data_IF_879701748825
#
_entry.id   IF_879701748825
#
_cell.length_a   1.000
_cell.length_b   1.000
_cell.length_c   1.000
_cell.angle_alpha   90.00
_cell.angle_beta   90.00
_cell.angle_gamma   90.00
#
_symmetry.space_group_name_H-M   'P 1'
#
loop_
_entity.id
_entity.type
_entity.pdbx_description
1 polymer ?
#
# COMPACT_ATOMS: atom_id res chain seq x y z
N UNK A 1 -5.63 -23.78 1.05
CA UNK A 1 -4.50 -22.35 0.83
C UNK A 1 -4.93 -21.01 1.53
N UNK A 2 -4.24 -21.00 2.63
CA UNK A 2 -4.60 -19.38 3.31
C UNK A 2 -3.49 -18.76 3.84
N UNK A 3 -3.54 -17.54 3.92
CA UNK A 3 -2.34 -16.38 4.68
C UNK A 3 -2.82 -16.05 5.26
N UNK A 4 -1.89 -15.50 6.45
CA UNK A 4 -1.94 -14.04 7.34
C UNK A 4 -1.44 -13.28 6.99
N UNK A 5 -1.81 -11.97 6.51
CA UNK A 5 -1.38 -10.93 6.09
C UNK A 5 -1.60 -9.70 6.69
N UNK A 6 -0.45 -8.98 7.07
CA UNK A 6 -0.39 -7.88 7.41
C UNK A 6 -0.83 -6.35 6.52
N UNK A 7 -1.86 -5.81 6.59
CA UNK A 7 -2.99 -4.78 5.20
C UNK A 7 -2.95 -3.80 6.25
N UNK A 8 -2.58 -2.21 6.06
CA UNK A 8 -2.74 -1.49 6.81
C UNK A 8 -2.98 -1.41 8.13
N UNK A 9 -1.89 -1.74 8.70
CA UNK A 9 -1.56 -2.23 10.50
C UNK A 9 -2.65 -2.77 10.84
N UNK A 10 -3.61 -3.94 10.11
CA UNK A 10 -4.42 -4.82 11.11
C UNK A 10 -3.88 -6.20 10.02
N UNK A 11 -4.17 -6.84 10.70
CA UNK A 11 -3.99 -8.55 10.59
C UNK A 11 -4.93 -9.11 9.83
N UNK A 12 -5.21 -9.90 8.85
CA UNK A 12 -6.16 -10.53 7.82
C UNK A 12 -5.79 -11.86 7.92
N UNK A 13 -6.69 -12.72 7.91
CA UNK A 13 -6.87 -14.15 7.52
C UNK A 13 -7.23 -14.14 6.19
N UNK A 14 -6.45 -14.44 4.83
CA UNK A 14 -7.13 -14.48 3.81
C UNK A 14 -6.70 -15.80 2.74
N UNK A 15 -8.12 -15.98 2.14
CA UNK A 15 -8.25 -16.91 1.52
C UNK A 15 -8.12 -16.49 -0.76
N UNK A 16 -7.76 -16.74 -1.19
CA UNK A 16 -8.41 -17.08 -2.41
C UNK A 16 -9.73 -16.28 -3.35
N UNK A 17 -9.74 -15.88 -3.75
CA UNK A 17 -11.18 -15.20 -4.39
C UNK A 17 -12.03 -14.89 -2.90
N UNK A 18 -11.44 -14.35 -1.65
CA UNK A 18 -12.30 -13.62 -0.96
C UNK A 18 -12.33 -11.65 -1.15
N UNK A 19 -13.53 -11.58 -0.39
CA UNK A 19 -13.95 -10.10 -0.54
C UNK A 19 -13.58 -9.94 1.06
N UNK A 20 -12.59 -8.61 1.04
CA UNK A 20 -12.22 -8.58 2.60
C UNK A 20 -12.71 -6.66 2.36
N UNK A 21 -13.04 -6.36 3.45
CA UNK A 21 -12.71 -4.41 4.22
C UNK A 21 -11.87 -4.48 4.91
N UNK A 22 -10.99 -3.17 4.20
CA UNK A 22 -9.55 -3.17 5.16
C UNK A 22 -10.07 -1.57 4.95
N UNK A 23 -8.79 -1.32 6.30
CA UNK A 23 -8.56 0.40 6.14
C UNK A 23 -8.36 1.17 4.84
N UNK A 24 -8.45 2.31 4.10
CA UNK A 24 -8.44 2.79 3.24
C UNK A 24 -7.01 2.89 2.85
N UNK A 25 -7.29 1.95 1.63
CA UNK A 25 -5.54 2.06 0.46
C UNK A 25 -5.35 3.13 -0.37
N UNK A 26 -4.30 3.34 -0.44
CA UNK A 26 -3.96 4.44 -1.43
C UNK A 26 -4.01 3.62 -2.87
N UNK A 27 -5.05 4.34 -3.72
CA UNK A 27 -5.21 3.98 -5.05
C UNK A 27 -6.53 4.02 -5.90
N UNK A 28 -6.73 3.38 -6.75
CA UNK A 28 -8.34 3.91 -7.42
C UNK A 28 -9.00 2.74 -7.43
N UNK A 29 -9.82 2.55 -7.63
CA UNK A 29 -10.89 1.41 -7.71
C UNK A 29 -10.33 0.93 -9.09
N UNK A 30 -10.59 -0.44 -9.24
CA UNK A 30 -9.64 -1.56 -10.14
C UNK A 30 -8.44 -1.41 -10.06
N UNK A 31 -7.20 -1.04 -8.91
CA UNK A 31 -6.28 -0.99 -9.34
C UNK A 31 -5.91 -2.44 -8.34
N UNK A 32 -4.74 -2.89 -9.13
CA UNK A 32 -3.81 -4.34 -8.26
C UNK A 32 -3.40 -3.62 -7.29
N UNK A 33 -3.22 -4.28 -6.10
CA UNK A 33 -2.15 -4.03 -5.01
C UNK A 33 -1.25 -5.63 -4.59
N UNK A 34 -0.29 -5.38 -4.53
CA UNK A 34 0.99 -6.18 -3.67
C UNK A 34 0.86 -6.76 -2.22
N UNK A 35 0.71 -7.15 -1.32
CA UNK A 35 0.93 -7.16 -0.21
C UNK A 35 2.12 -8.44 0.18
N UNK A 36 3.44 -7.61 0.86
CA UNK A 36 4.50 -8.70 0.92
C UNK A 36 4.54 -8.87 2.15
N UNK A 37 3.92 -8.30 3.18
CA UNK A 37 3.92 -8.49 4.67
C UNK A 37 3.15 -10.00 5.06
N UNK A 38 3.92 -10.86 4.59
CA UNK A 38 2.92 -12.21 4.86
C UNK A 38 4.04 -12.68 5.74
N UNK A 39 2.75 -13.19 6.84
CA UNK A 39 3.00 -13.40 8.42
C UNK A 39 3.32 -14.76 8.38
N UNK A 40 1.89 -15.66 7.99
CA UNK A 40 2.21 -16.83 7.81
C UNK A 40 1.40 -17.81 6.87
N UNK A 41 1.48 -18.81 6.23
CA UNK A 41 0.94 -19.65 4.96
C UNK A 41 0.43 -20.98 5.38
N UNK A 42 -0.47 -21.73 5.19
CA UNK A 42 -0.63 -22.88 5.26
C UNK A 42 -1.37 -23.15 4.31
N UNK A 43 -0.51 -23.99 3.45
CA UNK A 43 -0.99 -24.61 1.87
C UNK A 43 -1.10 -26.67 2.83
N UNK A 44 -2.22 -27.00 2.41
CA UNK A 44 -2.51 -27.91 2.52
C UNK A 44 -1.89 -28.85 3.88
N UNK A 45 -1.74 -28.38 5.07
CA UNK A 45 -0.90 -28.83 6.16
C UNK A 45 0.65 -28.75 6.12
N UNK A 46 0.93 -28.01 5.18
CA UNK A 46 2.83 -27.73 5.13
C UNK A 46 2.57 -25.68 5.88
N UNK A 47 2.52 -26.15 6.90
CA UNK A 47 2.47 -24.38 7.65
C UNK A 47 4.08 -24.19 6.90
N UNK A 48 3.83 -22.11 6.99
CA UNK A 48 5.04 -21.71 7.10
C UNK A 48 5.02 -20.71 7.99
N UNK A 49 5.64 -20.74 8.66
CA UNK A 49 5.52 -18.76 9.86
C UNK A 49 6.76 -18.19 9.50
N UNK A 50 6.54 -17.23 9.57
CA UNK A 50 7.87 -16.10 9.34
C UNK A 50 8.08 -15.75 10.91
N UNK A 51 9.37 -14.97 10.53
CA UNK A 51 10.18 -14.53 11.71
C UNK A 51 10.94 -12.73 11.42
N UNK A 52 9.53 -11.92 11.46
CA UNK A 52 8.13 -12.01 11.54
C UNK A 52 7.50 -12.00 9.78
N UNK A 53 7.82 -11.67 9.14
CA UNK A 53 7.62 -11.68 7.60
C UNK A 53 8.43 -13.00 6.78
N UNK A 54 7.57 -13.85 6.31
CA UNK A 54 7.87 -14.97 5.03
C UNK A 54 8.46 -14.35 4.08
N UNK A 55 10.17 -14.68 3.84
CA UNK A 55 10.36 -13.93 2.27
C UNK A 55 10.10 -14.76 1.24
N UNK A 56 9.12 -13.52 0.00
CA UNK A 56 9.34 -14.41 -1.04
C UNK A 56 8.03 -14.38 -1.37
N UNK A 57 6.84 -14.54 -0.30
CA UNK A 57 5.74 -14.78 -0.49
C UNK A 57 4.81 -13.50 -0.83
N UNK A 58 3.70 -13.11 -1.50
CA UNK A 58 3.64 -11.86 -1.60
C UNK A 58 1.42 -12.63 -1.78
N UNK A 59 0.61 -11.23 -1.30
CA UNK A 59 -0.19 -11.76 -1.77
C UNK A 59 -1.08 -10.45 -2.64
N UNK A 60 -1.51 -11.37 -3.74
CA UNK A 60 -1.92 -9.91 -5.09
C UNK A 60 -3.61 -9.79 -4.76
N UNK A 61 -3.93 -8.63 -4.64
CA UNK A 61 -5.25 -7.72 -4.51
C UNK A 61 -5.69 -7.14 -5.40
N UNK A 62 -7.00 -6.93 -5.63
CA UNK A 62 -8.03 -5.84 -6.31
C UNK A 62 -8.52 -4.91 -5.69
N UNK A 63 -8.52 -3.70 -5.89
CA UNK A 63 -9.55 -2.81 -5.30
C UNK A 63 -10.62 -2.58 -5.68
N UNK A 64 -12.18 -3.29 -5.07
CA UNK A 64 -12.98 -2.91 -5.75
C UNK A 64 -13.94 -1.91 -5.86
N UNK A 65 -13.95 -1.65 -4.42
CA UNK A 65 -14.70 0.01 -3.87
C UNK A 65 -13.94 0.47 -3.30
N UNK A 66 -14.21 1.66 -2.80
CA UNK A 66 -13.93 2.76 -1.60
C UNK A 66 -15.09 3.18 -1.32
N UNK A 67 -15.64 2.38 0.18
CA UNK A 67 -16.41 2.90 0.77
C UNK A 67 -16.70 3.46 2.65
N UNK A 68 -17.67 3.59 3.08
CA UNK A 68 -17.56 4.44 4.31
C UNK A 68 -18.06 3.51 5.33
N UNK A 69 -17.95 3.11 6.40
CA UNK A 69 -17.97 2.04 7.17
C UNK A 69 -19.84 2.64 7.86
N UNK A 70 -20.37 1.70 8.56
CA UNK A 70 -21.46 2.39 9.07
C UNK A 70 -21.40 3.55 10.11
N UNK A 71 -21.98 4.76 10.57
CA UNK A 71 -21.86 5.55 11.30
C UNK A 71 -22.05 5.05 12.90
N UNK A 72 -20.64 5.48 13.25
CA UNK A 72 -20.79 4.69 14.65
C UNK A 72 -21.13 6.34 16.19
N UNK A 73 -22.32 5.94 16.63
CA UNK A 73 -22.74 7.25 17.44
C UNK A 73 -21.49 7.23 18.84
N UNK A 74 -21.20 8.30 19.07
CA UNK A 74 -20.00 8.76 20.41
C UNK A 74 -20.62 9.77 21.12
N UNK A 75 -21.68 8.95 22.55
CA UNK A 75 -22.62 9.79 23.33
C UNK A 75 -21.67 10.24 24.31
N UNK A 76 -21.27 11.46 25.04
CA UNK A 76 -20.74 11.52 26.16
C UNK A 76 -21.73 12.42 26.94
N UNK A 77 -21.60 12.17 28.14
CA UNK A 77 -23.07 12.69 29.46
C UNK A 77 -22.21 12.71 30.77
N UNK A 78 -22.67 13.73 31.61
CA UNK A 78 -21.79 13.90 32.65
C UNK A 78 -23.08 14.21 33.80
N UNK A 79 -23.33 13.55 34.52
CA UNK A 79 -24.73 13.71 35.56
C UNK A 79 -24.59 14.98 36.18
N UNK A 80 -25.48 15.61 36.39
CA UNK A 80 -25.69 16.73 37.51
C UNK A 80 -24.67 17.95 36.76
N UNK A 81 -23.89 17.96 35.74
CA UNK A 81 -22.92 19.14 35.25
C UNK A 81 -23.55 19.52 33.77
N UNK A 82 -24.53 19.43 33.43
CA UNK A 82 -25.28 19.98 32.02
C UNK A 82 -24.31 19.60 31.03
N UNK A 83 -23.57 18.77 30.95
CA UNK A 83 -22.15 18.10 29.89
C UNK A 83 -22.85 17.33 28.87
N UNK A 84 -23.31 17.57 27.88
CA UNK A 84 -23.46 16.58 26.57
C UNK A 84 -23.33 16.36 25.38
N UNK A 85 -22.47 15.59 24.84
CA UNK A 85 -22.36 15.40 23.54
C UNK A 85 -22.45 14.51 22.66
N UNK A 86 -22.93 14.34 21.22
CA UNK A 86 -23.02 13.43 20.22
C UNK A 86 -21.93 13.66 19.39
N UNK A 87 -21.41 12.93 19.10
CA UNK A 87 -20.35 12.49 17.52
C UNK A 87 -20.83 11.37 16.74
N UNK A 88 -20.73 11.71 15.72
CA UNK A 88 -20.84 10.50 14.92
C UNK A 88 -19.18 10.59 14.11
N UNK A 89 -18.85 9.09 14.08
CA UNK A 89 -17.41 9.16 12.89
C UNK A 89 -18.28 7.98 11.94
N UNK A 90 -17.66 7.97 11.16
CA UNK A 90 -17.74 6.77 9.56
C UNK A 90 -16.57 6.46 9.01
N UNK A 91 -15.53 5.59 9.43
CA UNK A 91 -14.52 5.08 8.98
C UNK A 91 -14.87 5.22 7.73
N UNK A 92 -13.61 5.42 7.15
CA UNK A 92 -13.16 5.00 5.76
C UNK A 92 -12.32 3.32 5.49
N UNK A 93 -13.21 2.89 4.57
CA UNK A 93 -12.13 1.40 4.08
C UNK A 93 -12.23 1.44 2.61
N UNK A 94 -11.92 0.27 2.05
CA UNK A 94 -11.60 -0.10 0.89
C UNK A 94 -12.21 -1.38 0.88
N UNK A 95 -12.96 -2.23 -0.37
CA UNK A 95 -13.22 -3.12 -0.51
C UNK A 95 -12.03 -3.88 -1.04
N UNK A 96 -11.23 -4.67 -0.70
CA UNK A 96 -10.74 -5.65 -1.72
C UNK A 96 -11.05 -7.14 -2.10
N UNK A 97 -10.69 -7.58 -3.40
CA UNK A 97 -10.63 -9.08 -3.91
C UNK A 97 -9.36 -9.49 -3.92
N UNK A 98 -9.03 -10.62 -3.10
CA UNK A 98 -7.56 -11.48 -3.29
C UNK A 98 -7.98 -12.53 -4.35
N UNK A 99 -6.82 -11.62 -5.29
CA UNK A 99 -6.80 -12.40 -6.63
C UNK A 99 -5.76 -13.79 -6.79
N UNK A 100 -4.96 -13.84 -5.80
CA UNK A 100 -3.54 -15.01 -5.60
C UNK A 100 -3.24 -14.86 -4.87
N UNK A 101 -2.29 -15.92 -4.12
CA UNK A 101 -1.55 -16.19 -2.68
C UNK A 101 0.07 -16.84 -3.82
N UNK A 102 0.88 -16.17 -3.31
CA UNK A 102 2.55 -17.30 -4.09
C UNK A 102 3.62 -16.26 -3.88
N UNK A 103 4.04 -17.00 -4.63
CA UNK A 103 5.62 -16.86 -4.74
C UNK A 103 6.03 -15.30 -5.83
N UNK A 104 6.13 -14.56 -4.46
CA UNK A 104 5.91 -12.98 -5.58
C UNK A 104 7.72 -13.55 -6.02
N UNK A 105 7.62 -13.04 -7.40
CA UNK A 105 9.02 -12.00 -8.43
C UNK A 105 9.64 -11.40 -7.47
N UNK A 106 10.59 -11.24 -6.93
CA UNK A 106 11.15 -10.60 -6.04
C UNK A 106 11.90 -9.77 -7.17
N UNK A 107 10.79 -8.87 -6.82
CA UNK A 107 11.60 -7.32 -7.97
C UNK A 107 12.93 -7.19 -7.49
N UNK A 108 14.10 -7.50 -8.05
CA UNK A 108 15.57 -6.74 -7.78
C UNK A 108 15.31 -5.67 -7.34
N UNK A 109 15.80 -5.19 -6.18
CA UNK A 109 15.76 -3.63 -6.15
C UNK A 109 17.17 -3.25 -7.06
N UNK A 110 16.40 -2.99 -8.46
CA UNK A 110 17.47 -1.92 -9.11
C UNK A 110 18.19 -0.62 -8.40
N UNK A 111 18.82 -0.33 -7.57
CA UNK A 111 19.79 0.29 -7.00
C UNK A 111 20.03 1.53 -8.58
N UNK A 112 19.16 2.19 -9.10
CA UNK A 112 19.99 3.02 -10.15
C UNK A 112 20.56 4.07 -9.64
N UNK A 113 21.74 3.63 -8.97
CA UNK A 113 22.72 4.41 -8.99
C UNK A 113 22.33 5.98 -9.89
N UNK A 114 22.37 6.94 -9.23
CA UNK A 114 22.13 7.86 -10.04
C UNK A 114 23.79 8.39 -10.25
N UNK A 115 24.38 8.16 -11.35
CA UNK A 115 25.80 8.85 -11.22
C UNK A 115 25.41 10.20 -12.08
N UNK A 116 25.53 11.04 -11.68
CA UNK A 116 26.32 12.34 -11.51
C UNK A 116 27.30 12.73 -12.97
N UNK A 117 26.56 12.81 -14.34
CA UNK A 117 27.79 12.83 -14.93
C UNK A 117 27.99 14.80 -15.35
N UNK A 118 28.91 14.80 -14.57
CA UNK A 118 29.59 16.41 -14.89
C UNK A 118 30.56 16.26 -15.82
N UNK A 119 29.99 16.52 -16.81
CA UNK A 119 31.21 17.15 -18.11
C UNK A 119 30.84 19.04 -18.20
N UNK A 120 31.17 19.85 -18.41
CA UNK A 120 32.61 20.13 -18.54
C UNK A 120 32.38 20.85 -19.80
N UNK A 121 32.23 22.30 -19.71
CA UNK A 121 32.88 23.17 -19.97
C UNK A 121 34.09 23.20 -21.48
N UNK A 122 33.98 24.42 -21.96
CA UNK A 122 34.58 24.75 -23.10
C UNK A 122 33.98 24.57 -24.61
N UNK A 123 34.03 25.12 -25.12
CA UNK A 123 34.64 26.97 -25.76
C UNK A 123 34.04 27.97 -26.43
N UNK A 124 34.26 28.83 -25.91
CA UNK A 124 34.16 29.52 -27.44
C UNK A 124 35.65 29.73 -27.66
N UNK A 125 35.45 30.50 -28.97
CA UNK A 125 36.39 31.77 -29.53
C UNK A 125 35.65 32.43 -30.79
N UNK A 126 35.67 33.29 -30.29
CA UNK A 126 35.61 34.88 -31.02
C UNK A 126 36.32 34.63 -32.46
N UNK A 127 36.31 35.89 -32.61
CA UNK A 127 36.69 36.65 -34.36
C UNK A 127 36.26 36.41 -34.91
N UNK A 128 35.60 36.90 -36.41
CA UNK A 128 36.64 38.28 -36.82
C UNK A 128 35.25 38.77 -37.58
N UNK A 129 35.38 40.19 -37.45
CA UNK A 129 35.91 41.31 -38.33
C UNK A 129 35.01 41.03 -39.72
N UNK A 130 34.96 42.04 -40.36
CA UNK A 130 34.96 43.45 -40.95
C UNK A 130 33.51 43.37 -42.46
N UNK A 131 33.07 44.72 -41.99
CA UNK A 131 33.68 45.88 -42.80
C UNK A 131 32.61 46.31 -44.32
N UNK A 132 32.03 46.75 -44.50
CA UNK A 132 32.51 48.03 -44.94
C UNK A 132 31.18 47.94 -46.23
N UNK A 133 30.07 49.62 -46.29
CA UNK A 133 29.98 50.34 -47.10
C UNK A 133 28.87 50.74 -46.79
#
# INVERSE_FOLDING_TARGET
MYAIVEIAGHQYKVRKDQKLYVNRLPGEEGSKVKFDQVLLTDDNGKVEVGAPVISGIQVDAQIVEHCKADKVLIFKKKRRKGHQKLNGHRQQISQIEITGIGKGKAKKASSQKASSAKAAESAAPASEKQEES
#
